data_IF_155535189020
#
_entry.id   IF_155535189020
#
_cell.length_a   1.000
_cell.length_b   1.000
_cell.length_c   1.000
_cell.angle_alpha   90.00
_cell.angle_beta   90.00
_cell.angle_gamma   90.00
#
_symmetry.space_group_name_H-M   'P 1'
#
loop_
_entity.id
_entity.type
_entity.pdbx_description
1 polymer ?
#
# COMPACT_ATOMS: atom_id res chain seq x y z
N UNK A 1 -23.07 -0.69 8.46
CA UNK A 1 -22.97 -0.68 7.14
C UNK A 1 -21.45 0.57 6.89
N UNK A 2 -20.44 0.56 7.28
CA UNK A 2 -19.31 1.00 6.76
C UNK A 2 -19.28 1.02 5.43
N UNK A 3 -18.72 1.80 4.76
CA UNK A 3 -18.92 2.25 2.88
C UNK A 3 -17.09 2.28 2.67
N UNK A 4 -16.43 1.46 2.35
CA UNK A 4 -15.31 1.90 1.79
C UNK A 4 -15.46 1.96 0.76
N UNK A 5 -15.63 3.33 0.07
CA UNK A 5 -15.64 3.80 -1.01
C UNK A 5 -16.76 5.14 -0.93
N UNK A 6 -16.77 5.61 -1.76
CA UNK A 6 -17.67 7.02 -2.13
C UNK A 6 -18.99 6.87 -2.08
N UNK A 7 -19.56 7.22 -1.41
CA UNK A 7 -21.38 6.84 -1.34
C UNK A 7 -22.12 7.96 -2.68
N UNK A 8 -21.87 7.47 -3.65
CA UNK A 8 -22.27 7.63 -5.28
C UNK A 8 -21.74 6.99 -5.70
N UNK A 9 -22.39 6.78 -7.38
CA UNK A 9 -21.71 6.63 -8.68
C UNK A 9 -20.33 7.22 -9.23
N UNK A 10 -20.16 8.22 -8.64
CA UNK A 10 -18.74 9.08 -9.42
C UNK A 10 -17.60 9.00 -8.59
N UNK A 11 -16.66 8.53 -9.10
CA UNK A 11 -15.27 8.22 -9.32
C UNK A 11 -14.23 9.41 -8.43
N UNK A 12 -15.02 10.15 -7.37
CA UNK A 12 -14.56 11.50 -6.97
C UNK A 12 -15.01 12.18 -6.00
N UNK A 13 -14.33 12.03 -4.24
CA UNK A 13 -14.27 12.61 -3.52
C UNK A 13 -14.71 14.24 -4.02
N UNK A 14 -15.49 14.72 -2.85
CA UNK A 14 -15.24 16.63 -3.64
C UNK A 14 -14.41 16.81 -2.67
N UNK A 15 -14.00 18.16 -3.22
CA UNK A 15 -12.95 18.85 -2.51
C UNK A 15 -13.13 18.97 -0.90
N UNK A 16 -14.03 19.03 -0.43
CA UNK A 16 -14.11 19.23 0.63
C UNK A 16 -13.99 17.80 1.80
N UNK A 17 -14.65 16.72 1.10
CA UNK A 17 -13.94 15.32 1.72
C UNK A 17 -12.83 14.61 1.34
N UNK A 18 -11.68 15.37 0.19
CA UNK A 18 -10.69 14.74 -0.25
C UNK A 18 -9.74 16.16 1.15
N UNK A 19 -10.13 17.38 1.16
CA UNK A 19 -9.67 17.95 2.58
C UNK A 19 -9.25 17.69 4.05
N UNK A 20 -10.96 16.54 4.11
CA UNK A 20 -10.96 16.05 5.40
C UNK A 20 -10.17 14.84 5.72
N UNK A 21 -10.01 13.78 4.62
CA UNK A 21 -9.21 12.60 4.45
C UNK A 21 -7.78 13.09 4.83
N UNK A 22 -6.63 14.45 4.07
CA UNK A 22 -5.83 14.89 4.02
C UNK A 22 -5.00 15.44 5.40
N UNK A 23 -6.60 15.86 6.33
CA UNK A 23 -6.49 17.07 7.15
C UNK A 23 -6.27 15.22 8.50
N UNK A 24 -6.70 14.60 8.49
CA UNK A 24 -6.86 13.10 9.63
C UNK A 24 -5.52 12.93 8.89
N UNK A 25 -4.74 12.84 7.75
CA UNK A 25 -3.73 12.05 7.77
C UNK A 25 -2.60 13.22 8.10
N UNK A 26 -2.63 14.28 8.61
CA UNK A 26 -1.58 15.19 8.80
C UNK A 26 -1.57 14.82 10.11
N UNK A 27 -2.91 14.71 10.81
CA UNK A 27 -3.14 14.48 12.02
C UNK A 27 -2.41 13.11 12.87
N UNK A 28 -2.03 12.23 12.06
CA UNK A 28 -1.34 11.45 12.59
C UNK A 28 0.39 11.19 12.11
N UNK A 29 0.48 12.65 11.41
CA UNK A 29 2.16 13.05 10.92
C UNK A 29 2.76 14.04 12.02
N UNK A 30 1.34 14.45 13.32
CA UNK A 30 2.02 15.31 13.89
C UNK A 30 1.64 14.43 15.34
N UNK A 31 0.59 13.54 15.55
CA UNK A 31 -0.07 12.98 16.80
C UNK A 31 1.59 11.49 17.18
N UNK A 32 2.02 12.09 18.23
CA UNK A 32 2.89 11.00 19.20
C UNK A 32 2.84 9.86 18.64
N UNK A 33 4.14 9.17 18.53
CA UNK A 33 3.95 7.69 18.39
C UNK A 33 3.92 6.81 19.56
N UNK A 34 3.20 5.61 19.28
CA UNK A 34 2.91 4.36 20.25
C UNK A 34 3.97 3.59 20.56
N UNK A 35 4.68 3.29 19.54
CA UNK A 35 5.60 2.37 19.39
C UNK A 35 6.51 2.59 20.56
N UNK A 36 7.19 1.19 21.01
CA UNK A 36 8.08 1.38 22.26
C UNK A 36 9.60 2.04 21.54
N UNK A 37 10.06 3.21 22.48
CA UNK A 37 11.15 3.94 21.80
C UNK A 37 11.96 3.21 21.57
N UNK A 38 12.25 2.04 22.77
CA UNK A 38 13.14 1.01 22.99
C UNK A 38 13.71 -0.05 21.51
N UNK A 39 12.62 -0.21 21.31
CA UNK A 39 11.87 -0.98 19.99
C UNK A 39 11.78 -0.47 18.59
N UNK A 40 11.65 1.07 18.57
CA UNK A 40 11.48 1.16 17.11
C UNK A 40 12.32 3.18 17.80
N UNK A 41 13.01 2.86 17.81
CA UNK A 41 13.85 4.50 18.08
C UNK A 41 13.43 5.61 17.17
N UNK A 42 13.34 5.20 16.06
CA UNK A 42 13.20 5.86 14.81
C UNK A 42 11.40 6.29 14.14
N UNK A 43 10.74 6.10 15.06
CA UNK A 43 9.43 5.91 15.26
C UNK A 43 8.91 7.54 16.31
N UNK A 44 8.62 8.42 15.53
CA UNK A 44 8.12 9.81 16.08
C UNK A 44 6.42 10.13 15.99
N UNK A 45 6.19 9.85 15.27
CA UNK A 45 4.19 10.01 15.06
C UNK A 45 3.85 8.88 15.33
N UNK A 46 2.60 9.05 15.36
CA UNK A 46 1.48 7.63 14.83
C UNK A 46 1.50 7.06 13.57
N UNK A 47 2.09 7.99 12.35
CA UNK A 47 2.14 7.62 11.46
C UNK A 47 3.14 6.71 11.10
N UNK A 48 4.46 7.13 11.69
CA UNK A 48 5.58 5.66 11.85
C UNK A 48 5.33 4.68 12.47
N UNK A 49 4.02 4.76 13.35
CA UNK A 49 3.96 3.33 13.61
C UNK A 49 3.78 2.19 12.31
N UNK A 50 2.75 2.76 11.74
CA UNK A 50 2.22 1.98 10.90
C UNK A 50 3.41 1.72 9.72
N UNK A 51 4.01 2.68 9.22
CA UNK A 51 5.49 2.18 8.75
C UNK A 51 6.48 1.35 9.42
N UNK A 52 6.78 1.42 10.87
CA UNK A 52 7.38 0.64 11.53
C UNK A 52 6.49 -0.91 11.50
N UNK A 53 5.19 -0.83 11.59
CA UNK A 53 4.39 -2.12 11.58
C UNK A 53 4.60 -3.33 10.19
N UNK A 54 4.83 -2.61 9.08
CA UNK A 54 4.90 -2.90 7.90
C UNK A 54 6.40 -3.77 7.96
N UNK A 55 7.65 -2.66 7.92
CA UNK A 55 8.98 -3.03 7.86
C UNK A 55 9.48 -4.66 8.83
N UNK A 56 8.35 -4.33 10.10
CA UNK A 56 8.93 -5.25 11.06
C UNK A 56 8.73 -6.66 10.52
N UNK A 57 7.55 -6.86 9.76
CA UNK A 57 6.76 -7.86 9.27
C UNK A 57 6.43 -8.35 7.56
N UNK A 58 7.45 -7.63 6.88
CA UNK A 58 7.76 -7.70 5.51
C UNK A 58 7.55 -9.01 4.84
N UNK A 59 8.64 -9.44 5.33
CA UNK A 59 8.96 -10.61 4.99
C UNK A 59 8.02 -11.85 5.34
N UNK A 60 7.53 -11.70 6.18
CA UNK A 60 6.24 -12.71 6.53
C UNK A 60 4.62 -12.23 5.98
N UNK A 61 4.55 -11.07 5.23
CA UNK A 61 3.31 -10.22 4.60
C UNK A 61 3.24 -10.10 3.18
N UNK A 62 4.19 -10.94 2.20
CA UNK A 62 4.26 -10.63 0.79
C UNK A 62 4.87 -11.87 0.30
N UNK A 63 4.17 -12.27 -0.58
CA UNK A 63 4.28 -13.66 -1.26
C UNK A 63 4.07 -14.85 -0.43
N UNK A 64 3.23 -14.72 0.77
CA UNK A 64 2.84 -15.46 1.63
C UNK A 64 1.39 -15.44 1.91
N UNK A 65 0.82 -16.78 2.60
CA UNK A 65 -1.16 -16.65 2.39
C UNK A 65 -2.09 -15.79 3.39
N UNK A 66 -0.72 -15.23 3.76
CA UNK A 66 -1.98 -14.03 4.58
C UNK A 66 -1.49 -12.27 3.77
N UNK A 67 -1.06 -12.37 2.81
CA UNK A 67 -0.97 -10.98 2.28
C UNK A 67 -2.29 -10.35 1.76
N UNK A 68 -2.94 -10.87 1.11
CA UNK A 68 -4.59 -10.51 1.01
C UNK A 68 -5.24 -9.87 2.32
N UNK A 69 -5.09 -10.76 3.07
CA UNK A 69 -6.06 -10.23 4.69
C UNK A 69 -4.98 -9.30 5.40
N UNK A 70 -3.98 -9.47 5.18
CA UNK A 70 -2.95 -8.51 6.34
C UNK A 70 -3.29 -7.41 6.07
N UNK A 71 -3.07 -7.05 4.76
CA UNK A 71 -2.99 -5.64 4.50
C UNK A 71 -4.39 -4.96 4.19
N UNK A 72 -5.65 -6.20 4.14
CA UNK A 72 -6.80 -5.80 4.74
C UNK A 72 -7.51 -5.23 5.84
N UNK A 73 -6.83 -5.82 6.91
CA UNK A 73 -6.73 -5.73 8.19
C UNK A 73 -5.69 -4.56 8.84
N UNK A 74 -4.74 -4.02 8.01
CA UNK A 74 -3.68 -3.02 7.90
C UNK A 74 -4.18 -1.57 7.56
N UNK A 75 -5.15 -1.61 6.63
CA UNK A 75 -5.98 -0.39 5.66
C UNK A 75 -6.82 -0.32 6.26
N UNK A 76 -8.02 -1.30 7.22
CA UNK A 76 -8.70 -0.98 8.23
C UNK A 76 -8.21 -0.25 9.38
N UNK A 77 -6.81 -1.12 10.21
CA UNK A 77 -6.23 -0.10 11.14
C UNK A 77 -5.94 1.14 11.19
N UNK A 78 -5.91 1.66 9.79
CA UNK A 78 -5.44 2.93 9.44
C UNK A 78 -6.18 3.54 9.29
N UNK A 79 -7.96 3.39 8.86
CA UNK A 79 -9.01 4.27 8.50
C UNK A 79 -9.48 4.16 10.02
N UNK A 80 -9.06 2.97 11.05
CA UNK A 80 -9.80 3.10 12.12
C UNK A 80 -9.26 4.16 13.24
N UNK A 81 -7.31 4.29 12.81
CA UNK A 81 -6.87 5.37 13.42
C UNK A 81 -7.32 6.71 13.29
N UNK A 82 -7.65 6.89 11.82
CA UNK A 82 -7.76 7.88 11.21
C UNK A 82 -9.31 8.75 11.29
N UNK A 83 -10.50 7.62 12.03
CA UNK A 83 -11.19 8.00 12.59
C UNK A 83 -11.12 8.74 14.11
N UNK A 84 -10.73 7.13 15.19
CA UNK A 84 -10.77 7.25 16.31
C UNK A 84 -9.84 8.42 16.85
N UNK A 85 -8.41 8.44 16.50
CA UNK A 85 -7.81 9.19 16.60
C UNK A 85 -7.29 10.50 16.73
N UNK A 86 -7.85 10.93 14.93
CA UNK A 86 -7.79 12.29 14.35
C UNK A 86 -9.28 12.52 13.69
N UNK A 87 -10.36 11.95 14.53
CA UNK A 87 -11.41 13.06 13.68
C UNK A 87 -12.10 12.48 12.41
N UNK A 88 -11.13 11.42 12.30
CA UNK A 88 -12.06 11.15 10.32
C UNK A 88 -13.35 11.37 10.13
N UNK A 89 -14.60 11.30 9.78
CA UNK A 89 -15.46 10.72 9.59
C UNK A 89 -16.27 10.15 7.89
N UNK A 90 -15.18 10.26 7.13
CA UNK A 90 -15.17 9.83 6.15
C UNK A 90 -15.20 7.97 6.18
N UNK A 91 -14.55 7.99 5.01
CA UNK A 91 -14.38 6.34 4.53
C UNK A 91 -12.80 6.14 4.06
N UNK A 92 -12.20 5.19 4.21
CA UNK A 92 -10.93 5.17 3.44
C UNK A 92 -10.98 4.89 1.70
N UNK A 93 -10.00 6.21 1.45
CA UNK A 93 -10.27 5.82 -0.43
C UNK A 93 -9.60 4.90 -0.76
N UNK A 94 -9.93 4.59 -2.37
CA UNK A 94 -8.96 4.21 -3.31
C UNK A 94 -8.49 4.54 -3.59
N UNK A 95 -7.12 4.85 -4.85
CA UNK A 95 -6.45 5.07 -6.03
C UNK A 95 -7.31 4.16 -7.24
N UNK A 96 -7.99 4.74 -7.80
CA UNK A 96 -8.27 4.10 -9.43
C UNK A 96 -7.04 4.69 -10.35
N UNK A 97 -6.21 3.29 -10.77
CA UNK A 97 -5.07 3.47 -11.21
C UNK A 97 -5.19 3.77 -12.92
N UNK A 98 -6.37 3.19 -13.64
CA UNK A 98 -6.81 2.98 -14.61
C UNK A 98 -6.90 4.67 -15.42
N UNK A 99 -7.60 5.50 -15.14
CA UNK A 99 -7.87 6.89 -15.43
C UNK A 99 -6.92 7.68 -15.62
N UNK A 100 -5.68 7.94 -15.22
CA UNK A 100 -4.00 8.54 -15.13
C UNK A 100 -3.13 7.71 -15.58
N UNK A 101 -3.76 6.32 -15.75
CA UNK A 101 -2.12 5.31 -15.98
C UNK A 101 -1.34 5.83 -17.12
N UNK A 102 -1.33 7.04 -17.78
CA UNK A 102 -0.86 7.52 -18.96
C UNK A 102 -0.09 8.65 -18.55
N UNK A 103 -0.69 9.34 -17.29
CA UNK A 103 0.24 10.63 -17.00
C UNK A 103 -0.21 10.69 -15.52
N UNK A 104 0.74 10.15 -15.00
CA UNK A 104 0.42 10.31 -12.81
C UNK A 104 0.00 11.63 -12.69
N UNK A 105 1.54 12.65 -12.93
CA UNK A 105 1.01 13.93 -12.67
C UNK A 105 -0.61 14.23 -13.10
N UNK A 106 -0.96 14.44 -14.08
CA UNK A 106 -2.48 14.73 -14.12
C UNK A 106 -3.28 14.18 -12.95
N UNK A 107 -3.02 13.07 -12.54
CA UNK A 107 -3.55 12.01 -11.42
C UNK A 107 -4.19 13.13 -10.39
N UNK A 108 -5.33 13.46 -9.81
CA UNK A 108 -5.49 14.28 -8.85
C UNK A 108 -5.35 13.64 -7.43
N UNK A 109 -4.76 12.96 -7.52
CA UNK A 109 -3.97 12.05 -6.09
C UNK A 109 -2.12 12.76 -5.87
N UNK A 110 -1.73 13.21 -7.57
CA UNK A 110 -0.87 13.41 -7.78
C UNK A 110 -0.42 14.96 -7.83
N UNK A 111 -1.65 15.43 -8.46
CA UNK A 111 -1.15 17.32 -9.23
C UNK A 111 -0.86 18.39 -8.45
N UNK A 112 -0.36 17.72 -7.05
CA UNK A 112 -0.02 19.06 -6.25
C UNK A 112 -0.85 20.01 -5.68
N UNK A 113 -2.18 19.99 -6.24
CA UNK A 113 -2.93 21.03 -5.19
C UNK A 113 -3.24 20.49 -3.99
N UNK A 114 -4.12 21.53 -3.90
CA UNK A 114 -4.44 21.33 -1.72
C UNK A 114 -5.79 20.13 -1.59
N UNK A 115 -6.05 19.37 -2.80
CA UNK A 115 -6.73 18.34 -2.61
C UNK A 115 -5.86 17.01 -2.93
N UNK A 116 -4.52 17.04 -3.11
CA UNK A 116 -3.61 15.71 -3.58
C UNK A 116 -3.29 15.38 -2.20
N UNK A 117 -2.60 13.93 -2.14
CA UNK A 117 -1.82 13.38 -1.78
C UNK A 117 0.12 13.98 -1.69
N UNK A 118 -0.44 15.28 -2.46
CA UNK A 118 1.40 15.88 -3.17
C UNK A 118 1.51 15.83 -4.31
N UNK A 119 2.96 16.53 -4.78
CA UNK A 119 3.18 16.63 -5.88
C UNK A 119 3.97 15.40 -6.69
N UNK A 120 4.65 14.97 -7.69
CA UNK A 120 5.86 14.38 -7.93
C UNK A 120 6.97 15.39 -6.83
N UNK A 121 8.23 14.52 -7.01
CA UNK A 121 9.53 14.86 -6.35
C UNK A 121 10.02 16.01 -7.43
N UNK A 122 10.76 16.68 -6.74
CA UNK A 122 12.32 17.66 -7.29
C UNK A 122 12.75 16.63 -8.11
N UNK A 123 13.00 16.97 -9.58
CA UNK A 123 13.85 16.20 -10.34
C UNK A 123 15.08 15.68 -9.71
N UNK A 124 15.84 14.86 -9.80
CA UNK A 124 16.72 14.30 -9.85
C UNK A 124 17.55 13.32 -10.92
N UNK A 125 18.28 13.85 -11.20
CA UNK A 125 19.43 12.76 -11.94
C UNK A 125 19.76 11.40 -11.76
N UNK A 126 18.94 10.04 -11.88
CA UNK A 126 19.80 9.01 -11.75
C UNK A 126 19.37 8.22 -12.78
N UNK A 127 20.01 7.20 -12.59
CA UNK A 127 19.72 5.58 -13.17
C UNK A 127 18.45 4.44 -13.26
N UNK A 128 17.48 5.11 -13.08
CA UNK A 128 15.88 4.04 -12.81
C UNK A 128 15.94 3.78 -11.80
N UNK A 129 15.39 3.18 -11.56
CA UNK A 129 14.77 1.94 -10.28
C UNK A 129 14.77 0.48 -10.51
N UNK A 130 15.55 -0.28 -9.83
CA UNK A 130 15.15 -1.88 -9.88
C UNK A 130 14.42 -2.43 -8.81
N UNK A 131 13.24 -2.90 -9.76
CA UNK A 131 12.20 -3.14 -8.39
C UNK A 131 11.95 -5.26 -8.99
N UNK A 132 11.33 -5.46 -8.52
CA UNK A 132 10.15 -7.06 -8.51
C UNK A 132 11.41 -7.98 -7.79
N UNK A 133 12.07 -7.44 -7.03
CA UNK A 133 12.95 -8.62 -6.02
C UNK A 133 14.72 -8.44 -7.35
N UNK A 134 14.93 -7.18 -7.57
CA UNK A 134 16.01 -7.04 -8.20
C UNK A 134 15.77 -7.54 -9.79
N UNK A 135 15.30 -7.78 -10.22
CA UNK A 135 14.86 -8.55 -11.23
C UNK A 135 14.16 -7.33 -12.76
N UNK A 136 12.96 -6.23 -12.20
CA UNK A 136 12.76 -5.81 -13.34
C UNK A 136 13.37 -4.13 -12.91
N UNK A 137 14.43 -3.99 -14.16
CA UNK A 137 14.26 -2.16 -14.65
C UNK A 137 13.46 -1.62 -14.78
N UNK A 138 13.26 -0.08 -13.98
CA UNK A 138 12.27 1.12 -14.19
C UNK A 138 12.91 2.24 -14.80
N UNK A 139 12.89 2.81 -15.47
CA UNK A 139 13.35 4.22 -15.97
C UNK A 139 12.94 4.94 -15.04
N UNK A 140 13.67 5.94 -15.27
CA UNK A 140 13.72 6.92 -14.17
C UNK A 140 12.56 8.17 -14.42
N UNK A 141 11.86 8.32 -13.67
CA UNK A 141 10.42 9.58 -13.96
C UNK A 141 11.30 11.24 -14.27
N UNK A 142 10.21 11.22 -14.02
CA UNK A 142 10.90 12.70 -13.89
C UNK A 142 10.75 13.65 -12.19
N UNK A 143 10.83 13.04 -11.60
CA UNK A 143 11.39 13.55 -9.71
C UNK A 143 12.50 12.77 -9.10
N UNK A 144 12.30 12.15 -8.06
CA UNK A 144 13.37 11.53 -7.84
C UNK A 144 14.19 12.33 -6.12
N UNK A 145 13.44 13.73 -6.36
CA UNK A 145 13.78 14.52 -5.16
C UNK A 145 12.19 14.66 -3.76
N UNK A 146 12.28 15.49 -3.36
CA UNK A 146 11.47 16.02 -2.25
C UNK A 146 10.32 15.86 -3.33
N UNK A 147 8.85 15.69 -2.44
CA UNK A 147 7.75 16.39 -3.04
C UNK A 147 7.66 17.90 -2.93
N UNK A 148 7.27 18.41 -3.98
CA UNK A 148 7.77 19.95 -4.86
C UNK A 148 6.27 21.04 -4.01
N UNK A 149 4.99 19.99 -3.78
CA UNK A 149 4.10 20.94 -3.47
C UNK A 149 2.87 19.67 -3.27
N UNK A 150 1.56 20.61 -2.18
CA UNK A 150 0.27 20.19 -2.16
C UNK A 150 0.44 19.94 -0.32
N UNK A 151 -0.57 19.45 0.03
CA UNK A 151 -0.16 19.35 1.92
C UNK A 151 0.60 18.89 2.37
N UNK A 152 1.38 17.63 2.02
CA UNK A 152 2.52 16.66 2.51
C UNK A 152 4.00 17.25 2.37
N UNK A 153 4.22 17.97 1.02
CA UNK A 153 5.23 18.92 0.79
C UNK A 153 6.50 18.73 1.95
N UNK A 154 6.29 19.06 3.14
CA UNK A 154 7.03 19.88 4.23
C UNK A 154 7.00 18.38 5.48
N UNK A 155 6.14 17.41 5.01
CA UNK A 155 6.37 16.46 6.13
C UNK A 155 7.75 16.14 6.25
N UNK A 156 7.84 15.31 7.43
CA UNK A 156 9.37 14.48 7.84
C UNK A 156 8.70 12.89 7.76
N UNK A 157 9.66 11.91 6.96
CA UNK A 157 9.63 11.03 7.36
C UNK A 157 10.58 10.34 8.16
N UNK A 158 10.81 9.29 9.00
CA UNK A 158 11.80 9.15 9.68
C UNK A 158 12.66 7.81 10.02
N UNK A 159 11.78 6.58 9.05
CA UNK A 159 12.02 5.21 9.24
C UNK A 159 12.52 5.10 7.41
N UNK A 160 13.38 3.63 7.74
CA UNK A 160 13.65 3.35 6.45
C UNK A 160 14.58 4.30 5.59
N UNK A 161 15.11 4.62 4.27
CA UNK A 161 14.39 3.38 3.73
C UNK A 161 15.37 2.26 4.18
N UNK A 162 14.95 0.48 3.91
CA UNK A 162 15.45 -0.68 4.41
C UNK A 162 16.06 -1.68 3.05
N UNK A 163 15.22 -1.29 1.62
CA UNK A 163 15.57 -1.74 0.78
C UNK A 163 15.15 -0.71 -0.57
N UNK A 164 15.81 -0.11 -0.70
CA UNK A 164 15.95 1.14 -1.79
C UNK A 164 16.10 0.44 -2.68
N UNK A 165 15.08 0.98 -4.65
CA UNK A 165 14.99 0.79 -5.35
C UNK A 165 15.64 1.81 -6.42
N UNK A 166 15.60 3.12 -6.04
CA UNK A 166 15.86 4.00 -6.79
C UNK A 166 17.48 4.12 -6.80
N UNK A 167 18.63 4.23 -7.97
CA UNK A 167 19.63 4.43 -7.65
C UNK A 167 20.32 5.36 -6.97
N UNK A 168 21.08 5.62 -6.24
CA UNK A 168 21.71 6.33 -5.59
C UNK A 168 21.01 6.43 -4.33
N UNK A 169 20.34 5.77 -4.01
CA UNK A 169 19.74 5.98 -2.77
C UNK A 169 19.88 4.81 -1.99
N UNK A 170 20.51 5.36 -0.40
CA UNK A 170 21.41 4.67 0.95
C UNK A 170 20.11 4.44 1.48
N UNK A 171 20.22 2.53 1.69
CA UNK A 171 19.65 2.04 3.11
C UNK A 171 19.66 2.68 4.19
N UNK A 172 19.15 2.66 5.33
CA UNK A 172 19.52 2.61 6.88
C UNK A 172 20.42 1.42 7.22
N UNK A 173 20.86 1.68 8.16
CA UNK A 173 22.20 0.80 8.78
C UNK A 173 21.39 -0.32 9.64
N UNK A 174 20.60 0.08 10.44
CA UNK A 174 19.62 -0.42 11.47
C UNK A 174 18.23 -0.37 10.97
N UNK A 175 17.06 -1.20 10.92
CA UNK A 175 16.16 -1.75 10.48
C UNK A 175 14.91 -0.58 10.87
N UNK A 176 15.22 -0.43 12.18
CA UNK A 176 14.33 1.01 12.84
C UNK A 176 14.95 2.09 12.95
N UNK A 177 16.27 2.77 12.46
CA UNK A 177 16.82 3.91 13.34
C UNK A 177 16.14 5.08 12.65
N UNK A 178 16.53 5.81 13.43
CA UNK A 178 16.01 7.59 13.18
C UNK A 178 16.53 8.12 12.26
N UNK A 179 15.87 8.08 10.82
CA UNK A 179 16.50 8.48 9.27
C UNK A 179 15.57 9.69 9.07
N UNK A 180 15.28 11.22 9.84
CA UNK A 180 14.52 12.13 9.45
C UNK A 180 15.00 12.71 8.07
N UNK A 181 14.07 13.10 6.76
CA UNK A 181 14.07 13.29 5.92
C UNK A 181 12.45 14.01 5.20
N UNK A 182 12.85 14.03 4.15
CA UNK A 182 11.60 14.35 3.55
C UNK A 182 10.56 13.20 2.77
N UNK A 183 9.46 13.06 2.66
CA UNK A 183 9.25 12.13 1.73
C UNK A 183 9.37 12.73 -0.02
N UNK A 184 10.03 11.76 -0.75
CA UNK A 184 10.42 11.74 -1.66
C UNK A 184 9.67 10.59 -3.11
N UNK A 185 9.40 11.35 -4.39
CA UNK A 185 8.87 10.82 -5.28
C UNK A 185 9.34 10.53 -6.63
N UNK A 186 9.24 9.53 -7.22
CA UNK A 186 10.12 9.62 -8.71
C UNK A 186 8.50 9.22 -9.72
N UNK A 187 7.73 9.58 -10.11
CA UNK A 187 6.40 9.30 -10.50
C UNK A 187 6.87 8.70 -12.03
N UNK A 188 6.44 7.62 -12.48
CA UNK A 188 6.85 7.29 -13.39
C UNK A 188 5.48 6.34 -14.32
N UNK A 189 5.09 6.73 -15.38
CA UNK A 189 4.45 6.17 -16.19
C UNK A 189 4.56 5.14 -16.73
N UNK A 190 5.70 4.42 -16.24
CA UNK A 190 6.24 3.26 -17.22
C UNK A 190 6.00 2.09 -16.32
N UNK A 191 5.38 2.15 -15.11
CA UNK A 191 5.17 1.13 -14.20
C UNK A 191 3.40 0.65 -14.44
N UNK A 192 3.03 2.14 -14.71
CA UNK A 192 1.44 2.38 -14.66
C UNK A 192 0.94 2.20 -16.02
N UNK A 193 1.62 2.33 -17.11
CA UNK A 193 1.04 2.50 -18.29
C UNK A 193 1.30 0.86 -18.70
N UNK A 194 2.02 -0.21 -18.47
CA UNK A 194 2.35 -1.22 -18.35
C UNK A 194 2.24 -2.26 -17.62
N UNK A 195 1.25 -2.00 -16.64
CA UNK A 195 1.00 -3.14 -15.60
C UNK A 195 -0.20 -2.82 -15.08
N UNK A 196 -0.86 -1.29 -14.86
CA UNK A 196 -1.97 -0.93 -13.94
C UNK A 196 -2.74 -0.70 -15.40
N UNK A 197 -3.66 -1.85 -15.87
CA UNK A 197 -3.72 -1.97 -17.22
C UNK A 197 -5.65 -2.83 -16.74
N UNK A 198 -6.58 -2.31 -17.13
CA UNK A 198 -7.49 -2.93 -17.72
C UNK A 198 -7.35 -4.30 -18.25
N UNK A 199 -6.46 -4.84 -19.12
CA UNK A 199 -6.39 -6.18 -19.30
C UNK A 199 -5.70 -6.94 -18.29
N UNK A 200 -4.62 -6.53 -17.64
CA UNK A 200 -4.43 -7.18 -16.54
C UNK A 200 -5.56 -7.17 -15.04
N UNK A 201 -6.39 -6.46 -14.66
CA UNK A 201 -7.44 -6.51 -14.27
C UNK A 201 -8.46 -7.75 -14.40
N UNK A 202 -9.25 -7.68 -15.86
CA UNK A 202 -9.83 -8.72 -16.41
C UNK A 202 -8.99 -10.40 -16.27
N UNK A 203 -7.87 -10.48 -16.39
CA UNK A 203 -6.61 -11.57 -16.33
C UNK A 203 -7.25 -12.04 -14.50
N UNK A 204 -6.50 -11.19 -13.76
CA UNK A 204 -6.96 -11.43 -12.25
C UNK A 204 -8.68 -11.94 -11.74
N UNK A 205 -9.56 -11.66 -12.67
CA UNK A 205 -10.75 -11.44 -12.19
C UNK A 205 -11.72 -12.54 -12.79
N UNK A 206 -11.48 -12.45 -14.14
CA UNK A 206 -12.20 -13.53 -14.50
C UNK A 206 -11.07 -14.17 -15.83
N UNK A 207 -9.74 -13.77 -16.41
CA UNK A 207 -9.43 -14.54 -17.04
C UNK A 207 -8.78 -15.54 -15.98
N UNK A 208 -7.50 -16.34 -17.05
CA UNK A 208 -6.67 -17.53 -16.41
C UNK A 208 -6.21 -16.78 -15.27
N UNK A 209 -5.89 -16.00 -14.60
CA UNK A 209 -5.13 -16.34 -13.39
C UNK A 209 -6.48 -15.99 -12.14
N UNK A 210 -7.91 -15.85 -12.51
CA UNK A 210 -8.91 -15.65 -11.62
C UNK A 210 -8.82 -17.35 -11.17
N UNK A 211 -8.55 -18.30 -11.78
CA UNK A 211 -8.72 -19.74 -11.49
C UNK A 211 -9.05 -19.96 -10.04
N UNK A 212 -7.64 -19.37 -9.20
CA UNK A 212 -7.88 -19.71 -7.61
C UNK A 212 -7.04 -18.60 -7.12
N UNK A 213 -7.34 -18.64 -5.52
CA UNK A 213 -6.61 -17.95 -4.99
C UNK A 213 -5.11 -17.66 -5.11
N UNK A 214 -4.36 -18.68 -5.17
CA UNK A 214 -2.79 -18.76 -5.63
C UNK A 214 -2.38 -18.11 -6.79
N UNK A 215 -3.69 -18.32 -8.03
CA UNK A 215 -3.03 -17.88 -9.17
C UNK A 215 -3.44 -16.30 -8.62
N UNK A 216 -4.47 -15.90 -8.37
CA UNK A 216 -4.46 -15.00 -8.38
C UNK A 216 -3.87 -13.64 -7.26
N UNK A 217 -3.49 -14.48 -6.50
CA UNK A 217 -2.27 -13.55 -5.33
C UNK A 217 -1.18 -13.39 -6.49
N UNK A 218 -0.33 -14.05 -6.84
CA UNK A 218 0.34 -14.46 -7.67
C UNK A 218 0.85 -13.47 -8.84
N UNK A 219 -0.14 -13.52 -9.69
CA UNK A 219 -0.20 -12.60 -10.44
C UNK A 219 -0.86 -11.10 -10.21
N UNK A 220 -1.57 -11.11 -9.07
CA UNK A 220 -1.49 -9.60 -8.55
C UNK A 220 -0.24 -8.92 -7.87
N UNK A 221 0.56 -9.73 -7.00
CA UNK A 221 2.27 -9.02 -6.73
C UNK A 221 2.69 -8.62 -7.61
N UNK A 222 2.68 -9.93 -8.70
CA UNK A 222 4.01 -10.06 -9.78
C UNK A 222 4.34 -11.69 -9.64
N UNK A 223 4.71 -11.71 -11.41
CA UNK A 223 5.68 -12.53 -11.88
C UNK A 223 7.34 -12.20 -11.95
N UNK A 224 7.42 -11.98 -11.03
CA UNK A 224 9.10 -11.18 -11.14
C UNK A 224 9.84 -11.79 -11.76
N UNK A 225 10.04 -13.41 -12.12
CA UNK A 225 11.37 -14.23 -12.73
C UNK A 225 10.79 -13.96 -14.59
N UNK A 226 9.49 -13.41 -14.97
CA UNK A 226 9.10 -13.52 -15.98
C UNK A 226 8.81 -12.00 -16.58
N UNK A 227 9.61 -11.15 -15.86
CA UNK A 227 9.38 -9.78 -15.64
C UNK A 227 8.24 -8.79 -15.47
N UNK A 228 6.93 -9.13 -14.82
CA UNK A 228 5.93 -8.76 -14.85
C UNK A 228 5.88 -8.27 -13.54
N UNK A 229 5.72 -7.41 -13.28
CA UNK A 229 5.06 -6.48 -11.66
C UNK A 229 3.66 -6.55 -11.03
N UNK A 230 3.27 -7.11 -11.99
CA UNK A 230 1.16 -7.07 -11.57
C UNK A 230 0.87 -5.44 -11.27
N UNK A 231 -0.30 -5.44 -10.76
CA UNK A 231 -1.13 -4.64 -10.46
C UNK A 231 -0.39 -4.15 -8.85
N UNK A 232 -0.15 -4.86 -7.53
CA UNK A 232 0.38 -4.75 -6.58
C UNK A 232 1.68 -3.82 -6.66
N UNK A 233 2.80 -4.62 -7.29
CA UNK A 233 4.54 -4.16 -7.43
C UNK A 233 4.30 -2.52 -8.45
N UNK A 234 3.52 -2.68 -9.55
CA UNK A 234 3.87 -1.69 -10.52
C UNK A 234 2.67 -0.27 -9.41
N UNK A 235 1.95 -0.47 -8.39
CA UNK A 235 1.00 0.46 -7.97
C UNK A 235 2.25 1.50 -7.25
N UNK A 236 3.32 0.97 -6.67
CA UNK A 236 4.17 1.20 -5.63
C UNK A 236 5.22 1.84 -6.38
N UNK A 237 5.36 1.14 -7.63
CA UNK A 237 6.99 1.11 -8.85
C UNK A 237 6.24 2.87 -9.57
N UNK A 238 5.38 2.85 -9.50
CA UNK A 238 4.08 4.16 -10.23
C UNK A 238 5.04 5.41 -9.64
N UNK A 239 5.07 4.91 -8.30
CA UNK A 239 5.02 6.10 -7.62
C UNK A 239 6.60 6.67 -7.49
N UNK A 240 7.15 5.35 -6.95
CA UNK A 240 9.15 5.91 -6.97
C UNK A 240 9.23 6.47 -6.02
N UNK A 241 10.55 6.68 -5.77
CA UNK A 241 11.35 7.14 -4.61
C UNK A 241 10.76 6.45 -3.04
N UNK A 242 10.75 6.52 -1.91
CA UNK A 242 10.07 5.96 -1.31
C UNK A 242 8.60 5.32 -0.74
N UNK A 243 8.16 5.31 -1.75
CA UNK A 243 7.07 3.94 -2.40
C UNK A 243 7.92 3.17 -2.73
N UNK A 244 8.75 3.11 -3.55
CA UNK A 244 9.46 1.91 -4.06
C UNK A 244 10.40 1.16 -3.23
N UNK A 245 10.76 1.44 -1.61
CA UNK A 245 11.02 0.66 -0.77
C UNK A 245 10.42 -0.43 -0.37
N UNK A 246 10.62 -1.65 -0.46
CA UNK A 246 9.96 -2.87 -0.11
C UNK A 246 9.45 -3.25 1.06
N UNK A 247 10.23 -2.67 2.31
CA UNK A 247 9.84 -2.45 3.74
C UNK A 247 9.31 -1.45 4.07
N UNK A 248 9.75 0.22 3.59
CA UNK A 248 9.03 1.44 4.05
C UNK A 248 8.73 2.03 3.16
N UNK A 249 7.59 1.09 1.93
CA UNK A 249 6.33 1.72 0.87
C UNK A 249 5.56 2.96 1.84
N UNK A 250 4.69 2.26 2.76
CA UNK A 250 4.22 2.79 3.79
C UNK A 250 4.69 4.15 4.19
N UNK A 251 6.13 4.83 3.90
CA UNK A 251 6.40 6.19 4.17
C UNK A 251 5.12 7.18 2.85
N UNK A 252 4.86 7.32 1.89
CA UNK A 252 3.90 7.33 1.20
C UNK A 252 2.77 7.34 2.12
N UNK A 253 1.75 8.47 1.76
CA UNK A 253 0.40 8.17 2.43
C UNK A 253 -0.30 7.95 1.23
N UNK A 254 0.00 7.54 0.04
CA UNK A 254 -0.76 6.91 -1.07
C UNK A 254 -0.75 5.40 -1.21
N UNK A 255 -0.11 4.87 -0.08
CA UNK A 255 0.05 3.20 -0.13
C UNK A 255 -1.28 2.83 0.47
N UNK A 256 -1.99 3.70 1.76
CA UNK A 256 -3.30 2.79 1.90
C UNK A 256 -4.26 3.29 1.07
N UNK A 257 -4.16 4.48 -0.20
CA UNK A 257 -4.98 4.64 -1.35
C UNK A 257 -4.91 3.16 -2.30
N UNK A 258 -3.51 3.12 -2.52
CA UNK A 258 -3.19 1.88 -3.31
C UNK A 258 -3.84 0.66 -3.04
N UNK A 259 -3.56 0.08 -1.72
CA UNK A 259 -3.79 -1.05 -1.18
C UNK A 259 -5.71 -1.11 -0.90
N UNK A 260 -6.33 0.44 -0.58
CA UNK A 260 -7.72 0.06 -0.83
C UNK A 260 -8.16 -0.18 -1.87
N UNK A 261 -7.31 -0.59 -3.27
CA UNK A 261 -7.37 -0.26 -5.05
C UNK A 261 -7.65 -1.71 -4.57
N UNK A 262 -5.79 -2.58 -4.19
CA UNK A 262 -5.86 -3.73 -4.38
C UNK A 262 -6.82 -4.87 -3.54
N UNK A 263 -7.23 -4.37 -2.39
CA UNK A 263 -8.46 -4.94 -1.84
C UNK A 263 -10.10 -5.06 -2.08
N UNK A 264 -10.33 -3.61 -3.01
CA UNK A 264 -11.21 -3.68 -3.99
C UNK A 264 -11.33 -4.38 -5.22
N UNK A 265 -10.45 -4.97 -5.45
CA UNK A 265 -10.02 -5.73 -6.84
C UNK A 265 -10.07 -7.41 -6.34
N UNK A 266 -9.55 -7.68 -5.06
CA UNK A 266 -9.37 -9.02 -4.55
C UNK A 266 -11.13 -9.05 -3.81
N UNK A 267 -11.76 -8.28 -3.33
CA UNK A 267 -13.00 -8.07 -3.09
C UNK A 267 -14.38 -8.60 -4.44
N UNK A 268 -13.69 -7.86 -5.25
CA UNK A 268 -14.38 -7.87 -6.69
C UNK A 268 -14.06 -9.66 -7.09
N UNK A 269 -13.10 -9.78 -7.06
CA UNK A 269 -12.87 -11.33 -7.01
C UNK A 269 -13.57 -12.37 -6.50
N UNK A 270 -13.52 -11.92 -4.71
CA UNK A 270 -14.63 -12.92 -4.18
C UNK A 270 -15.72 -12.77 -4.57
N UNK A 271 -16.19 -11.98 -4.74
CA UNK A 271 -17.69 -11.95 -4.94
C UNK A 271 -18.09 -12.70 -6.29
N UNK A 272 -16.87 -13.07 -7.29
CA UNK A 272 -17.76 -13.33 -8.61
C UNK A 272 -16.91 -15.11 -8.41
N UNK A 273 -16.10 -15.54 -7.77
CA UNK A 273 -15.44 -16.35 -7.60
C UNK A 273 -15.96 -17.24 -5.77
N UNK A 274 -17.25 -17.27 -5.68
CA UNK A 274 -18.16 -17.80 -3.89
C UNK A 274 -17.63 -19.09 -3.71
N UNK A 275 -16.99 -20.17 -4.62
CA UNK A 275 -16.03 -21.48 -3.93
C UNK A 275 -14.96 -20.94 -3.40
N UNK A 276 -14.21 -20.13 -4.39
CA UNK A 276 -12.99 -19.86 -3.72
C UNK A 276 -12.71 -18.20 -2.59
N UNK A 277 -13.93 -17.56 -2.18
CA UNK A 277 -14.31 -16.56 -1.22
C UNK A 277 -13.02 -16.95 -0.07
N UNK A 278 -13.31 -18.34 0.50
CA UNK A 278 -13.09 -18.34 1.84
C UNK A 278 -11.41 -19.06 1.80
N UNK A 279 -10.91 -19.17 0.46
CA UNK A 279 -9.47 -20.29 0.28
C UNK A 279 -8.31 -19.73 0.50
N UNK A 280 -7.11 -19.74 1.05
CA UNK A 280 -6.08 -19.57 0.80
C UNK A 280 -4.75 -19.74 0.52
N UNK A 281 -3.89 -19.59 -0.14
CA UNK A 281 -2.82 -20.59 -0.47
C UNK A 281 -1.11 -19.77 -0.36
N UNK A 282 -0.27 -20.84 -0.15
CA UNK A 282 1.13 -19.95 -0.16
C UNK A 282 1.27 -20.79 1.59
N UNK A 283 2.77 -19.82 2.13
CA UNK A 283 3.19 -20.21 3.39
C UNK A 283 3.57 -19.36 4.37
N UNK A 284 4.16 -18.95 5.29
CA UNK A 284 4.36 -18.12 6.17
C UNK A 284 5.68 -17.76 6.17
N UNK A 285 6.06 -17.44 4.94
CA UNK A 285 7.84 -17.00 4.80
C UNK A 285 7.72 -17.06 3.15
N UNK A 286 7.97 -15.29 2.93
CA UNK A 286 8.07 -14.46 1.56
C UNK A 286 9.07 -15.60 0.88
N UNK A 287 7.80 -15.87 -0.56
CA UNK A 287 8.09 -16.96 -1.25
C UNK A 287 8.60 -17.78 -0.98
N UNK A 288 8.19 -18.50 0.08
CA UNK A 288 8.37 -19.94 0.62
C UNK A 288 10.17 -19.61 1.34
N UNK A 289 10.78 -18.73 1.44
CA UNK A 289 12.17 -18.83 1.53
C UNK A 289 12.69 -18.13 2.92
N UNK A 290 13.19 -18.41 3.90
CA UNK A 290 13.74 -20.52 3.47
C UNK A 290 12.07 -20.75 3.85
N UNK A 291 11.67 -22.12 3.52
CA UNK A 291 10.48 -22.98 3.09
C UNK A 291 10.06 -22.86 4.25
N UNK A 292 8.78 -23.30 4.73
CA UNK A 292 7.63 -22.75 5.67
C UNK A 292 6.66 -24.04 5.33
N UNK A 293 5.37 -24.09 6.62
CA UNK A 293 4.22 -24.70 6.33
C UNK A 293 3.27 -23.76 5.62
N UNK A 294 2.36 -24.47 4.95
CA UNK A 294 1.57 -23.77 4.75
C UNK A 294 0.91 -22.93 5.44
N UNK A 295 0.16 -21.64 5.50
CA UNK A 295 -0.68 -20.47 6.16
C UNK A 295 -2.16 -21.57 5.87
N UNK A 296 -2.48 -21.29 7.27
CA UNK A 296 -4.09 -21.84 7.89
C UNK A 296 -4.99 -20.80 8.35
N UNK A 297 -6.10 -21.17 8.05
CA UNK A 297 -7.13 -19.88 8.39
C UNK A 297 -6.85 -19.54 9.72
N UNK A 298 -6.57 -20.40 10.76
CA UNK A 298 -6.54 -20.33 12.15
C UNK A 298 -5.08 -19.48 12.51
N UNK A 299 -4.24 -19.18 11.28
CA UNK A 299 -3.18 -18.65 11.38
C UNK A 299 -3.43 -17.25 12.56
N UNK A 300 -2.92 -16.58 13.17
CA UNK A 300 -3.06 -15.27 13.66
C UNK A 300 -2.13 -14.07 12.66
N UNK A 301 -3.22 -13.01 12.28
CA UNK A 301 -2.71 -11.62 11.88
C UNK A 301 -2.46 -11.04 13.34
N UNK A 302 -1.30 -10.41 13.62
CA UNK A 302 -0.71 -9.37 14.94
C UNK A 302 -0.64 -7.73 14.11
N UNK A 303 -1.15 -6.87 14.22
CA UNK A 303 -0.42 -5.56 14.60
C UNK A 303 -0.20 -4.98 15.65
N UNK A 304 0.72 -5.66 16.39
CA UNK A 304 1.11 -5.61 17.50
C UNK A 304 1.97 -3.94 18.13
N UNK A 305 1.77 -3.02 16.90
CA UNK A 305 1.87 -1.72 17.41
C UNK A 305 1.24 -0.43 16.22
N UNK A 306 0.13 -1.36 16.19
CA UNK A 306 -1.33 -0.32 16.21
C UNK A 306 -2.45 -0.37 16.80
N UNK A 307 -2.47 -1.22 18.44
CA UNK A 307 -3.31 -1.06 19.40
C UNK A 307 -4.88 -1.69 18.60
N UNK A 308 -4.90 -2.97 17.46
CA UNK A 308 -5.50 -4.25 17.09
C UNK A 308 -5.59 -5.05 17.39
N UNK A 309 -7.01 -5.42 17.61
CA UNK A 309 -6.45 -7.22 18.50
C UNK A 309 -5.98 -7.87 17.58
N UNK A 310 -5.58 -8.92 17.80
CA UNK A 310 -5.24 -10.12 17.19
C UNK A 310 -6.14 -10.61 16.60
N UNK A 311 -6.23 -10.80 15.20
CA UNK A 311 -7.24 -11.65 14.33
C UNK A 311 -6.63 -13.00 13.51
N UNK A 312 -7.51 -14.03 13.66
CA UNK A 312 -7.37 -14.95 12.56
C UNK A 312 -6.89 -14.69 10.74
N UNK A 313 -6.33 -15.28 10.11
CA UNK A 313 -6.61 -15.33 8.55
C UNK A 313 -8.27 -15.20 8.46
N UNK A 314 -8.88 -16.55 8.78
CA UNK A 314 -10.00 -16.90 8.40
C UNK A 314 -11.25 -15.53 9.27
N UNK A 315 -11.19 -14.41 10.08
CA UNK A 315 -11.68 -13.72 10.59
C UNK A 315 -11.34 -12.58 9.40
N UNK A 316 -10.48 -12.31 8.78
CA UNK A 316 -10.15 -11.37 7.72
C UNK A 316 -10.57 -11.33 6.47
N UNK A 317 -10.77 -12.61 5.90
CA UNK A 317 -11.47 -12.98 4.44
C UNK A 317 -12.67 -12.13 3.79
N UNK A 318 -13.35 -12.48 4.55
CA UNK A 318 -14.78 -11.51 4.03
C UNK A 318 -15.07 -9.88 4.51
N UNK A 319 -15.36 -8.92 4.01
CA UNK A 319 -15.77 -7.67 4.23
C UNK A 319 -17.02 -7.30 5.19
N UNK A 320 -18.02 -8.29 4.90
CA UNK A 320 -19.08 -8.44 5.63
C UNK A 320 -19.60 -9.41 6.48
N UNK A 321 -18.47 -9.82 7.13
CA UNK A 321 -18.27 -10.74 7.97
C UNK A 321 -18.30 -10.86 9.85
N UNK A 322 -19.35 -9.76 9.58
CA UNK A 322 -19.82 -8.82 10.85
C UNK A 322 -18.59 -8.32 11.47
N UNK A 323 -17.46 -8.67 11.67
CA UNK A 323 -16.16 -8.65 12.61
C UNK A 323 -14.84 -8.95 11.94
N UNK A 324 -13.92 -8.15 11.94
CA UNK A 324 -13.63 -6.70 12.10
C UNK A 324 -14.58 -5.82 11.61
N UNK A 325 -15.02 -6.68 10.15
CA UNK A 325 -15.71 -5.99 8.62
C UNK A 325 -16.69 -5.57 8.41
N UNK A 326 -17.25 -4.37 8.18
CA UNK A 326 -18.57 -4.39 7.90
C UNK A 326 -18.63 -3.21 6.48
N UNK A 327 -17.84 -3.57 5.19
CA UNK A 327 -17.78 -2.96 4.42
C UNK A 327 -18.32 -3.26 2.72
N UNK A 328 -18.60 -2.19 1.95
CA UNK A 328 -18.30 -2.67 0.59
C UNK A 328 -17.54 -1.52 -0.29
N UNK A 329 -17.12 -2.11 -1.56
CA UNK A 329 -16.84 -0.97 -2.31
C UNK A 329 -17.88 -0.53 -3.63
N UNK A 330 -17.97 0.86 -4.00
CA UNK A 330 -18.75 1.47 -4.50
C UNK A 330 -17.78 1.86 -6.02
#
# INVERSE_FOLDING_TARGET
MLVLGVTDCRNWMSSKERKAYIKAVQCMFTSPSKSDPAIVPGAKNRYDDFVAQHINQTTTIHGTGNFLSWHRYFVHGYEKALRDECGYTGYQPYWNWFTYQDDLRKSPIFDGSDTSMGSDGSFVAHNGSVGGAGRIFLPSGEGGGCIMSGPFKDIQTHLGPNSPTMAGEVKVNETFAYNPRCLKRDLTNYASSNWLTSENLYNLTLGPAAKNIATFQNELQGRFDQGFLGLHAAGHFSIGGDAGDFFSSPNDPVFFMHHAMLDRVWWIWQALHLDQYKTIAGTVTLFNNPPSRDAVLEDMVQMNWLNLDARTIGDLLGTLDDTPFCYIYL
#
